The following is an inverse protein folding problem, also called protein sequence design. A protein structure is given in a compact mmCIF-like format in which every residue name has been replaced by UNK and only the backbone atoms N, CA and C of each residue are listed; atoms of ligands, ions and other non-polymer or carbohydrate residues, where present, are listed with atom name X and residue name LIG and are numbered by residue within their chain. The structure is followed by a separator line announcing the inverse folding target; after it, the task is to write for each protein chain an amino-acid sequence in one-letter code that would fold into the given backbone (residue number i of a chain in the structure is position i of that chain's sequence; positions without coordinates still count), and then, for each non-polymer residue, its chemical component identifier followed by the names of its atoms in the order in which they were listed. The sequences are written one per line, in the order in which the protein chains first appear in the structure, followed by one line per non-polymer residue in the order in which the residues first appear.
data_IF_773723634986
#
_entry.id   IF_773723634986
#
_cell.length_a   1.000
_cell.length_b   1.000
_cell.length_c   1.000
_cell.angle_alpha   90.00
_cell.angle_beta   90.00
_cell.angle_gamma   90.00
#
_symmetry.space_group_name_H-M   'P 1'
#
loop_
_entity.id
_entity.type
_entity.pdbx_description
1 polymer ?
#
# COMPACT_ATOMS: atom_id res chain seq x y z
N UNK A 1 21.72 -10.31 -14.49
CA UNK A 1 21.65 -10.04 -15.39
C UNK A 1 19.85 -9.35 -15.62
N UNK A 2 18.88 -9.63 -14.93
CA UNK A 2 17.58 -9.69 -14.90
C UNK A 2 17.53 -7.84 -14.35
N UNK A 3 18.22 -8.14 -13.33
CA UNK A 3 17.90 -6.30 -12.53
C UNK A 3 18.39 -5.26 -12.79
N UNK A 4 19.10 -5.22 -14.13
CA UNK A 4 19.03 -3.92 -14.83
C UNK A 4 17.86 -3.49 -15.73
N UNK A 5 17.37 -4.31 -15.57
CA UNK A 5 15.90 -4.06 -16.84
C UNK A 5 14.80 -3.08 -15.64
N UNK A 6 14.15 -3.77 -14.39
CA UNK A 6 13.70 -3.30 -13.66
C UNK A 6 13.57 -2.09 -13.50
N UNK A 7 15.28 -1.40 -12.94
CA UNK A 7 15.31 0.04 -12.76
C UNK A 7 15.05 0.81 -13.86
N UNK A 8 15.31 0.36 -15.36
CA UNK A 8 14.95 1.29 -16.29
C UNK A 8 13.71 1.09 -16.86
N UNK A 9 13.02 0.56 -16.31
CA UNK A 9 11.78 -0.03 -17.08
C UNK A 9 10.59 1.50 -16.35
N UNK A 10 10.94 1.07 -14.75
CA UNK A 10 10.48 1.97 -13.65
C UNK A 10 10.68 3.41 -13.80
N UNK A 11 12.00 3.73 -13.90
CA UNK A 11 12.34 5.41 -14.75
C UNK A 11 11.49 5.69 -15.99
N UNK A 12 10.66 4.91 -16.87
CA UNK A 12 9.99 5.17 -18.03
C UNK A 12 8.74 5.30 -18.05
N UNK A 13 8.20 5.48 -16.60
CA UNK A 13 6.87 5.66 -16.00
C UNK A 13 6.23 6.46 -15.81
N UNK A 14 6.98 7.59 -15.02
CA UNK A 14 6.43 9.15 -14.75
C UNK A 14 6.38 9.70 -16.32
N UNK A 15 5.08 9.43 -16.56
CA UNK A 15 4.56 10.35 -17.65
C UNK A 15 4.11 12.11 -17.12
N UNK A 16 4.92 13.25 -17.50
CA UNK A 16 4.68 13.92 -16.36
C UNK A 16 2.94 14.45 -16.17
N UNK A 17 2.30 14.28 -15.30
CA UNK A 17 1.04 14.55 -14.97
C UNK A 17 0.92 16.21 -14.12
N UNK A 18 0.19 16.66 -15.35
CA UNK A 18 -0.26 18.35 -14.69
C UNK A 18 -1.22 17.95 -13.14
N UNK A 19 -0.99 18.93 -12.50
CA UNK A 19 -2.10 18.60 -11.49
C UNK A 19 -3.28 19.44 -11.25
N UNK A 20 -4.14 18.26 -11.37
CA UNK A 20 -5.65 19.07 -11.81
C UNK A 20 -5.92 20.49 -10.58
N UNK A 21 -6.79 21.41 -11.16
CA UNK A 21 -6.92 22.59 -10.07
C UNK A 21 -7.26 22.56 -9.48
N UNK A 22 -7.01 23.26 -7.98
CA UNK A 22 -7.21 23.17 -6.79
C UNK A 22 -6.98 22.01 -5.88
N UNK A 23 -5.26 21.12 -6.52
CA UNK A 23 -5.09 20.13 -6.24
C UNK A 23 -3.60 20.81 -5.66
N UNK A 24 -3.52 20.29 -4.34
CA UNK A 24 -1.75 21.11 -3.86
C UNK A 24 -0.71 19.53 -3.96
N UNK A 25 0.27 19.52 -4.12
CA UNK A 25 1.33 18.84 -3.96
C UNK A 25 2.18 19.58 -3.03
N UNK A 26 2.76 18.50 -1.94
CA UNK A 26 3.64 18.81 -0.93
C UNK A 26 4.61 17.81 -1.17
N UNK A 27 6.03 17.58 -1.21
CA UNK A 27 6.73 17.29 -1.81
C UNK A 27 7.95 16.95 -0.95
N UNK A 28 8.84 15.26 -0.96
CA UNK A 28 9.61 15.11 0.01
C UNK A 28 9.99 15.34 1.34
N UNK A 29 8.85 15.61 2.18
CA UNK A 29 8.72 15.52 3.38
C UNK A 29 9.22 14.40 4.32
N UNK A 30 10.20 15.05 4.97
CA UNK A 30 11.03 14.07 6.04
C UNK A 30 9.88 13.36 7.38
N UNK A 31 9.57 12.49 6.94
CA UNK A 31 8.70 11.66 7.85
C UNK A 31 9.20 11.04 9.53
N UNK A 32 10.61 10.89 9.27
CA UNK A 32 11.38 10.53 10.44
C UNK A 32 12.63 11.38 11.00
N UNK A 33 12.77 12.43 10.40
CA UNK A 33 13.44 13.29 10.59
C UNK A 33 15.00 13.18 10.54
N UNK A 34 15.39 12.65 9.30
CA UNK A 34 16.98 11.78 9.72
C UNK A 34 17.53 12.01 8.22
N UNK A 35 16.70 12.65 6.73
CA UNK A 35 17.39 12.98 6.11
C UNK A 35 17.54 12.45 4.98
N UNK A 36 16.89 10.90 4.80
CA UNK A 36 17.09 9.88 3.82
C UNK A 36 16.12 9.89 2.91
N UNK A 37 16.28 9.57 1.77
CA UNK A 37 15.68 9.82 0.56
C UNK A 37 14.44 8.57 0.51
N UNK A 38 14.60 7.63 1.71
CA UNK A 38 13.82 6.22 2.19
C UNK A 38 12.81 6.87 2.83
N UNK A 39 12.91 7.74 4.15
CA UNK A 39 11.95 8.89 4.19
C UNK A 39 11.62 9.63 4.45
N UNK A 40 10.98 9.44 2.93
CA UNK A 40 10.32 11.16 2.65
C UNK A 40 8.91 10.67 1.59
N UNK A 41 8.62 11.13 2.04
CA UNK A 41 6.65 11.35 1.90
C UNK A 41 6.32 12.67 0.89
N UNK A 42 5.23 12.37 0.39
CA UNK A 42 4.65 13.55 -0.89
C UNK A 42 3.15 13.56 -0.50
N UNK A 43 2.52 14.95 0.01
CA UNK A 43 1.40 14.85 0.36
C UNK A 43 0.51 15.34 -0.61
N UNK A 44 -0.74 15.01 -0.78
CA UNK A 44 -1.52 15.12 -1.78
C UNK A 44 -3.13 15.59 -1.63
N UNK A 45 -3.47 17.08 -1.60
CA UNK A 45 -4.96 17.30 -0.99
C UNK A 45 -5.29 18.47 -2.07
N UNK A 46 -6.35 18.64 -1.48
CA UNK A 46 -7.54 19.78 -2.66
C UNK A 46 -7.70 20.81 -1.49
N UNK A 47 -7.32 21.99 -1.89
CA UNK A 47 -7.32 23.27 -1.31
C UNK A 47 -8.49 23.78 -1.26
N UNK A 48 -9.26 24.32 -0.19
CA UNK A 48 -9.88 25.00 0.14
C UNK A 48 -10.55 24.94 1.45
N UNK A 49 -11.39 25.20 2.12
CA UNK A 49 -12.30 25.93 3.29
C UNK A 49 -12.85 23.96 3.94
N UNK A 50 -12.92 22.69 3.57
CA UNK A 50 -13.04 21.48 4.07
C UNK A 50 -11.72 20.71 5.01
N UNK A 51 -12.04 20.94 6.55
CA UNK A 51 -10.71 20.21 6.71
C UNK A 51 -11.90 18.69 7.25
N UNK A 52 -11.30 17.91 7.85
CA UNK A 52 -11.48 16.58 8.56
C UNK A 52 -11.56 15.76 6.99
N UNK A 53 -10.89 15.48 6.15
CA UNK A 53 -11.19 14.61 5.02
C UNK A 53 -10.80 13.17 5.51
N UNK A 54 -11.21 12.78 4.91
CA UNK A 54 -10.71 11.23 4.93
C UNK A 54 -9.05 11.32 4.51
N UNK A 55 -8.09 10.18 5.14
CA UNK A 55 -6.55 10.26 5.05
C UNK A 55 -6.64 9.14 4.49
N UNK A 56 -5.84 8.78 3.43
CA UNK A 56 -5.77 7.45 2.59
C UNK A 56 -3.86 7.60 3.03
N UNK A 57 -2.73 6.41 3.21
CA UNK A 57 -1.55 6.41 3.68
C UNK A 57 -1.48 5.62 2.17
N UNK A 58 -0.46 5.95 0.99
CA UNK A 58 -0.71 5.12 -0.09
C UNK A 58 0.94 4.62 0.05
N UNK A 59 1.47 2.95 -0.42
CA UNK A 59 2.81 2.31 0.13
C UNK A 59 2.80 1.46 -1.15
N UNK A 60 3.93 1.66 -2.05
CA UNK A 60 4.36 1.38 -3.37
C UNK A 60 4.65 0.22 -3.49
N UNK A 61 4.72 -0.42 -4.84
CA UNK A 61 4.99 -1.59 -4.75
C UNK A 61 6.55 -1.32 -5.34
N UNK A 62 7.01 -2.94 -5.49
CA UNK A 62 8.60 -2.99 -6.13
C UNK A 62 9.28 -3.98 -5.68
N UNK A 63 8.63 -5.41 -5.47
CA UNK A 63 8.93 -6.39 -5.00
C UNK A 63 9.76 -5.99 -3.89
N UNK A 64 9.75 -5.57 -2.72
CA UNK A 64 10.40 -4.72 -1.80
C UNK A 64 11.96 -4.66 -1.78
N UNK A 65 12.59 -4.66 -2.87
CA UNK A 65 13.37 -4.37 -3.23
C UNK A 65 13.68 -3.10 -4.29
N UNK A 66 12.72 -2.51 -4.54
CA UNK A 66 12.87 -1.23 -5.62
C UNK A 66 11.38 -0.53 -5.33
N UNK A 67 11.08 0.64 -6.30
CA UNK A 67 10.25 1.12 -6.36
C UNK A 67 10.57 2.92 -5.42
N UNK A 68 9.71 3.69 -5.42
CA UNK A 68 9.76 4.90 -4.94
C UNK A 68 8.55 5.84 -4.88
N UNK A 69 8.01 6.51 -4.33
CA UNK A 69 6.67 7.03 -3.75
C UNK A 69 6.58 7.78 -5.46
N UNK A 70 7.06 8.11 -6.21
CA UNK A 70 7.20 8.80 -7.64
C UNK A 70 6.05 7.61 -8.57
N UNK A 71 6.06 6.49 -8.37
CA UNK A 71 5.59 5.60 -8.77
C UNK A 71 3.79 5.54 -8.61
N UNK A 72 3.53 5.71 -7.52
CA UNK A 72 1.98 5.99 -7.11
C UNK A 72 1.25 7.01 -7.41
N UNK A 73 2.58 8.51 -7.67
CA UNK A 73 2.05 9.94 -8.10
C UNK A 73 0.80 9.78 -8.24
N UNK A 74 0.54 9.75 -10.12
CA UNK A 74 -0.47 9.95 -10.93
C UNK A 74 -1.95 9.65 -10.09
N UNK A 75 -1.61 7.97 -9.20
CA UNK A 75 -2.66 7.21 -8.58
C UNK A 75 -3.27 8.42 -7.37
N UNK A 76 -2.20 8.79 -6.86
CA UNK A 76 -2.52 9.45 -5.32
C UNK A 76 -2.96 10.65 -5.85
N UNK A 77 -2.83 11.35 -7.08
CA UNK A 77 -3.32 12.34 -7.15
C UNK A 77 -4.98 12.19 -7.63
N UNK A 78 -5.35 10.91 -8.60
CA UNK A 78 -6.70 10.53 -8.67
C UNK A 78 -7.54 10.61 -7.50
N UNK A 79 -7.19 9.99 -6.28
CA UNK A 79 -7.73 9.81 -4.84
C UNK A 79 -7.75 11.38 -4.32
N UNK A 80 -6.97 12.31 -4.43
CA UNK A 80 -7.20 13.63 -4.02
C UNK A 80 -8.04 14.60 -4.65
N UNK A 81 -8.13 14.37 -6.12
CA UNK A 81 -9.23 14.95 -6.71
C UNK A 81 -10.34 14.23 -6.28
N UNK A 82 -10.34 13.28 -6.10
CA UNK A 82 -12.09 12.40 -5.21
C UNK A 82 -12.21 12.84 -3.52
N UNK A 83 -11.65 13.94 -2.96
CA UNK A 83 -11.42 14.70 -1.77
C UNK A 83 -10.67 14.00 -0.43
N UNK A 84 -9.63 13.01 -0.41
CA UNK A 84 -8.60 12.28 -0.10
C UNK A 84 -7.51 13.23 0.34
N UNK A 85 -6.65 13.51 1.19
CA UNK A 85 -5.88 13.52 1.47
C UNK A 85 -4.40 12.25 1.72
N UNK A 86 -4.12 12.65 1.12
CA UNK A 86 -3.42 11.33 0.94
C UNK A 86 -1.97 11.62 0.95
N UNK A 87 -1.18 10.67 1.42
CA UNK A 87 -0.16 10.74 2.16
C UNK A 87 1.09 9.34 1.61
N UNK A 88 1.85 9.57 0.50
CA UNK A 88 2.41 8.59 -0.40
C UNK A 88 4.30 8.45 0.06
N UNK A 89 4.29 7.33 0.32
CA UNK A 89 5.18 7.07 1.31
C UNK A 89 6.67 6.11 0.71
N UNK A 90 7.72 6.71 0.93
CA UNK A 90 8.68 5.26 0.45
C UNK A 90 8.99 5.00 1.92
N UNK A 91 9.78 3.74 1.77
CA UNK A 91 10.46 2.91 2.78
C UNK A 91 11.87 2.53 2.32
N UNK A 92 12.44 2.08 3.26
CA UNK A 92 13.63 1.05 3.05
C UNK A 92 13.52 0.01 1.98
N UNK A 93 14.44 -0.30 1.65
CA UNK A 93 14.60 -1.69 -0.07
C UNK A 93 15.06 -2.41 0.88
N UNK A 94 14.96 -3.64 0.75
CA UNK A 94 15.55 -5.17 0.90
C UNK A 94 17.12 -5.02 -0.04
N UNK A 95 17.85 -5.07 -0.13
CA UNK A 95 18.17 -6.31 0.97
C UNK A 95 18.99 -5.02 2.55
N UNK A 96 19.13 -3.98 2.06
CA UNK A 96 19.49 -3.20 3.22
C UNK A 96 18.45 -3.33 4.86
N UNK A 97 17.37 -2.99 4.44
CA UNK A 97 16.19 -3.87 5.02
C UNK A 97 15.72 -4.52 5.08
N UNK A 98 15.10 -5.23 5.90
CA UNK A 98 14.44 -6.60 6.39
C UNK A 98 12.47 -6.04 5.99
N UNK A 99 11.52 -7.09 5.88
CA UNK A 99 10.35 -6.73 5.80
C UNK A 99 10.15 -6.35 6.94
N UNK A 100 10.35 -6.63 8.43
CA UNK A 100 9.86 -5.86 9.60
C UNK A 100 10.98 -4.56 9.99
N UNK A 101 11.82 -4.11 9.23
CA UNK A 101 12.02 -2.49 8.73
C UNK A 101 11.77 -1.55 8.51
N UNK A 102 10.72 -2.54 7.14
CA UNK A 102 9.56 -1.65 6.39
C UNK A 102 8.13 -1.58 6.76
N UNK A 103 8.05 -2.02 7.50
CA UNK A 103 6.74 -2.17 8.65
C UNK A 103 7.19 -1.30 9.91
N UNK A 104 8.03 -1.13 9.98
CA UNK A 104 8.78 0.20 10.84
C UNK A 104 8.21 1.39 10.94
N UNK A 105 9.16 1.55 9.36
CA UNK A 105 9.64 3.07 8.47
C UNK A 105 7.94 3.43 8.09
N UNK A 106 6.69 2.71 7.78
CA UNK A 106 5.42 2.78 7.74
C UNK A 106 4.97 2.97 8.83
N UNK A 107 5.28 2.27 9.85
CA UNK A 107 4.39 3.21 11.51
C UNK A 107 4.96 4.35 11.45
N UNK A 108 6.30 4.87 11.14
CA UNK A 108 6.86 6.08 11.69
C UNK A 108 6.09 7.02 10.88
N UNK A 109 5.84 7.02 9.47
CA UNK A 109 5.24 7.17 8.74
C UNK A 109 3.87 7.62 9.31
N UNK A 110 3.22 6.71 9.58
CA UNK A 110 1.49 6.73 10.25
C UNK A 110 1.52 7.36 11.39
N UNK A 111 2.64 7.51 12.20
CA UNK A 111 2.77 8.74 13.69
C UNK A 111 2.90 9.66 12.69
N UNK A 112 3.65 10.50 11.90
CA UNK A 112 3.91 11.86 11.49
C UNK A 112 2.87 12.17 11.06
N UNK A 113 1.62 10.82 10.35
CA UNK A 113 0.40 11.71 9.57
C UNK A 113 -0.37 11.67 10.77
N UNK A 114 -0.70 11.08 11.70
CA UNK A 114 -1.29 10.99 12.98
C UNK A 114 -1.39 12.68 13.31
N UNK A 115 0.00 13.22 13.58
CA UNK A 115 0.15 14.81 13.91
C UNK A 115 0.10 15.62 12.91
N UNK A 116 0.04 15.30 11.98
CA UNK A 116 0.12 16.31 10.87
C UNK A 116 -0.79 16.38 10.15
N UNK A 117 -1.55 15.72 10.01
CA UNK A 117 -2.72 15.30 9.15
C UNK A 117 -3.75 16.81 8.70
N UNK A 118 -3.85 16.92 9.97
CA UNK A 118 -4.64 18.60 10.17
C UNK A 118 -4.34 19.65 9.49
N UNK A 119 -2.99 19.69 9.45
CA UNK A 119 -2.47 20.77 8.60
C UNK A 119 -2.70 20.92 6.68
N UNK A 120 -2.94 19.58 6.45
CA UNK A 120 -3.17 19.46 5.03
C UNK A 120 -4.44 19.16 4.84
N UNK A 121 -5.70 19.61 5.45
CA UNK A 121 -7.12 19.53 5.69
C UNK A 121 -7.88 17.74 5.86
N UNK A 122 -6.63 17.12 6.35
CA UNK A 122 -7.00 15.76 6.52
C UNK A 122 -7.70 15.25 8.19
N UNK A 123 -8.45 14.27 8.08
CA UNK A 123 -8.98 13.86 9.66
C UNK A 123 -7.75 13.48 10.34
N UNK A 124 -7.38 13.92 11.37
CA UNK A 124 -6.67 13.14 11.89
C UNK A 124 -7.47 12.02 13.06
N UNK A 125 -6.51 10.92 13.52
CA UNK A 125 -6.92 9.84 14.39
C UNK A 125 -6.96 8.49 13.50
N UNK A 126 -7.72 8.57 12.27
CA UNK A 126 -8.36 7.50 11.24
C UNK A 126 -7.51 7.35 10.05
N UNK A 127 -7.07 6.91 9.23
CA UNK A 127 -6.61 6.17 7.80
C UNK A 127 -7.05 5.15 6.97
N UNK A 128 -7.19 5.23 5.34
CA UNK A 128 -7.35 4.15 4.63
C UNK A 128 -5.83 3.87 4.38
N UNK A 129 -5.74 2.96 4.10
CA UNK A 129 -4.24 1.67 3.59
C UNK A 129 -4.79 1.53 2.49
N UNK A 130 -4.22 2.06 1.19
CA UNK A 130 -3.78 1.86 0.08
C UNK A 130 -2.55 1.21 -0.65
N UNK A 131 -2.42 -0.04 -1.15
CA UNK A 131 -0.79 -0.74 -1.84
C UNK A 131 -0.60 -1.27 -2.90
N UNK A 132 -0.46 -0.84 -3.77
CA UNK A 132 0.17 -2.24 -4.52
C UNK A 132 1.26 -3.50 -4.69
N UNK A 133 0.93 -4.09 -5.11
CA UNK A 133 1.67 -5.87 -5.09
C UNK A 133 2.52 -5.63 -4.00
N UNK A 134 3.58 -5.77 -3.84
CA UNK A 134 4.30 -5.84 -2.31
C UNK A 134 4.19 -4.32 -1.48
N UNK A 135 3.81 -3.67 -1.62
CA UNK A 135 3.29 -2.24 -1.00
C UNK A 135 2.02 -2.59 -0.74
N UNK A 136 1.04 -3.22 -1.84
CA UNK A 136 -0.33 -3.93 -0.79
C UNK A 136 -0.45 -5.34 0.07
N UNK A 137 1.07 -6.39 -0.13
CA UNK A 137 1.48 -6.56 1.17
C UNK A 137 1.84 -5.58 2.41
N UNK A 138 2.59 -5.13 2.25
CA UNK A 138 2.81 -3.84 3.60
C UNK A 138 1.65 -3.23 3.93
N UNK A 139 0.65 -2.98 3.17
CA UNK A 139 -0.84 -2.00 3.80
C UNK A 139 -1.35 -3.31 4.05
N UNK A 140 -1.64 -4.58 3.77
CA UNK A 140 -2.40 -5.50 4.54
C UNK A 140 -1.85 -5.95 5.87
N UNK A 141 -0.22 -6.45 6.21
CA UNK A 141 0.16 -6.56 7.33
C UNK A 141 0.09 -5.11 8.14
N UNK A 142 0.20 -4.31 7.91
CA UNK A 142 0.32 -3.03 8.55
C UNK A 142 -1.11 -2.36 9.21
N UNK A 143 -2.13 -3.49 8.43
CA UNK A 143 -3.70 -3.21 9.29
C UNK A 143 -4.02 -4.31 9.90
N UNK A 144 -3.58 -5.80 9.63
CA UNK A 144 -3.32 -6.66 11.04
C UNK A 144 -2.94 -6.20 12.01
N UNK A 145 -1.57 -5.19 11.95
CA UNK A 145 -0.87 -5.16 12.93
C UNK A 145 -1.75 -4.07 13.82
N UNK A 146 -2.10 -3.17 13.22
CA UNK A 146 -3.02 -2.35 13.64
C UNK A 146 -4.33 -2.87 14.71
N UNK A 147 -4.67 -4.05 13.96
CA UNK A 147 -5.90 -4.75 14.77
C UNK A 147 -5.65 -5.69 15.11
N UNK A 148 -4.68 -6.42 15.68
CA UNK A 148 -4.03 -7.44 16.38
C UNK A 148 -2.99 -7.09 17.60
N UNK A 149 -3.24 -6.69 18.58
CA UNK A 149 -2.31 -6.37 19.71
C UNK A 149 -1.59 -7.20 19.71
N UNK A 150 -2.22 -8.81 19.96
CA UNK A 150 -1.10 -10.40 19.52
C UNK A 150 -0.31 -10.01 18.52
N UNK A 151 -0.04 -9.39 17.54
CA UNK A 151 0.72 -9.36 16.09
C UNK A 151 1.99 -8.43 16.24
N UNK A 152 1.27 -7.40 17.12
CA UNK A 152 2.19 -6.28 17.42
C UNK A 152 3.54 -6.89 18.09
N UNK A 153 2.73 -7.28 19.57
CA UNK A 153 3.86 -7.98 20.48
C UNK A 153 5.03 -8.89 19.86
N UNK A 154 4.40 -9.88 18.96
CA UNK A 154 4.93 -11.00 17.97
C UNK A 154 6.21 -10.01 17.20
N UNK A 155 5.71 -9.31 16.57
CA UNK A 155 6.62 -8.36 15.66
C UNK A 155 7.47 -7.01 16.26
N UNK A 156 7.32 -6.98 17.31
CA UNK A 156 7.79 -5.67 18.70
C UNK A 156 7.78 -4.52 17.78
N UNK A 157 6.80 -3.65 17.05
CA UNK A 157 6.53 -3.07 16.27
C UNK A 157 5.74 -2.30 17.31
N UNK A 158 6.22 -0.97 17.15
CA UNK A 158 5.25 0.40 18.03
C UNK A 158 4.35 0.82 17.08
N UNK A 159 3.00 1.28 16.76
CA UNK A 159 2.44 1.49 16.05
C UNK A 159 1.82 3.04 17.06
N UNK A 160 1.44 3.92 16.33
CA UNK A 160 0.62 5.01 16.99
C UNK A 160 -0.52 4.57 16.92
N UNK A 161 -1.53 5.11 17.98
CA UNK A 161 -2.78 4.82 18.38
C UNK A 161 -3.73 5.23 17.69
N UNK A 162 -3.77 4.76 15.98
CA UNK A 162 -4.55 5.06 14.86
C UNK A 162 -5.40 4.23 14.50
N UNK A 163 -6.86 4.41 13.50
CA UNK A 163 -8.02 4.27 13.67
C UNK A 163 -7.97 3.34 12.05
N UNK A 164 -7.52 2.36 11.22
CA UNK A 164 -7.76 1.58 10.76
C UNK A 164 -9.17 1.54 9.61
N UNK A 165 -9.81 2.39 8.71
CA UNK A 165 -10.98 2.72 7.75
C UNK A 165 -11.40 1.43 7.38
N UNK A 166 -10.37 1.33 6.36
CA UNK A 166 -10.68 0.90 4.56
C UNK A 166 -9.14 0.27 4.48
N UNK A 167 -9.25 -0.53 3.51
CA UNK A 167 -7.67 -1.30 3.16
C UNK A 167 -8.16 -1.63 1.77
N UNK A 168 -7.34 -1.16 0.69
CA UNK A 168 -7.42 -1.10 -0.83
C UNK A 168 -6.08 -1.55 -1.34
N UNK A 169 -6.32 -3.04 -1.76
CA UNK A 169 -5.08 -3.72 -2.62
C UNK A 169 -5.14 -3.94 -3.74
N UNK A 170 -3.91 -3.47 -4.83
CA UNK A 170 -3.75 -3.75 -6.08
C UNK A 170 -3.20 -4.29 -5.99
N UNK A 171 -3.64 -5.40 -7.21
CA UNK A 171 -2.27 -6.29 -7.30
C UNK A 171 -2.19 -7.24 -6.33
N UNK A 172 -2.32 -7.23 -4.67
CA UNK A 172 -1.27 -7.75 -3.86
C UNK A 172 -0.46 -8.98 -3.82
N UNK A 173 0.51 -9.52 -3.43
CA UNK A 173 1.39 -10.56 -3.25
C UNK A 173 2.19 -10.54 -1.90
N UNK A 174 0.71 -11.28 -1.14
CA UNK A 174 0.32 -11.67 0.33
C UNK A 174 0.83 -12.63 0.67
N UNK A 175 1.06 -13.71 -0.09
CA UNK A 175 0.99 -15.26 0.28
C UNK A 175 3.12 -15.20 -0.06
N UNK A 176 3.86 -15.06 0.94
CA UNK A 176 5.27 -14.78 0.76
C UNK A 176 5.94 -16.47 1.09
N UNK A 177 5.69 -17.18 1.29
CA UNK A 177 6.35 -18.24 1.70
C UNK A 177 5.96 -19.69 -0.05
N UNK A 178 5.29 -19.03 -0.57
CA UNK A 178 4.71 -20.07 -1.82
C UNK A 178 5.27 -19.38 -2.98
N UNK A 179 5.41 -20.24 -4.00
CA UNK A 179 5.45 -19.67 -5.27
C UNK A 179 7.12 -19.56 -6.03
N UNK A 180 7.19 -19.99 -7.51
CA UNK A 180 8.87 -19.67 -7.91
C UNK A 180 8.66 -18.40 -8.75
N UNK A 181 10.23 -18.42 -9.61
CA UNK A 181 10.77 -17.34 -10.55
C UNK A 181 10.85 -16.14 -9.57
N UNK A 182 11.14 -14.83 -10.35
CA UNK A 182 11.93 -13.83 -9.89
C UNK A 182 11.05 -13.10 -8.67
N UNK A 183 9.79 -13.31 -8.64
CA UNK A 183 8.65 -12.93 -7.15
C UNK A 183 9.69 -13.78 -6.13
N UNK A 184 9.49 -14.75 -6.00
CA UNK A 184 10.56 -15.84 -5.02
C UNK A 184 12.00 -15.35 -4.81
N UNK A 185 12.49 -14.60 -5.51
CA UNK A 185 13.89 -14.21 -5.20
C UNK A 185 13.81 -13.12 -4.37
N UNK A 186 13.11 -11.75 -4.78
CA UNK A 186 12.94 -10.57 -4.36
C UNK A 186 12.59 -10.86 -2.67
N UNK A 187 11.75 -11.97 -2.51
CA UNK A 187 10.94 -12.25 -1.35
C UNK A 187 12.33 -13.39 -0.49
N UNK A 188 13.21 -13.70 -0.93
CA UNK A 188 14.16 -14.74 -0.12
C UNK A 188 14.62 -13.55 0.21
N UNK A 189 15.28 -12.04 -0.14
CA UNK A 189 16.10 -11.78 -0.08
C UNK A 189 15.19 -10.47 1.31
N UNK A 190 13.87 -9.66 1.14
CA UNK A 190 13.31 -9.10 1.96
C UNK A 190 13.14 -10.39 3.37
N UNK A 191 12.75 -11.49 2.86
CA UNK A 191 12.49 -12.35 4.16
C UNK A 191 14.24 -13.45 4.56
N UNK A 192 15.25 -12.61 5.04
CA UNK A 192 15.81 -13.07 5.70
C UNK A 192 15.94 -14.34 6.55
N UNK A 193 17.30 -14.70 6.60
CA UNK A 193 16.91 -16.12 7.59
C UNK A 193 16.98 -15.73 9.21
N UNK A 194 17.43 -14.68 9.58
CA UNK A 194 17.11 -14.26 10.51
C UNK A 194 15.29 -13.92 10.93
N UNK A 195 15.03 -13.40 9.98
CA UNK A 195 13.55 -12.74 10.03
C UNK A 195 13.02 -13.97 9.82
N UNK A 196 13.28 -15.11 8.99
CA UNK A 196 12.46 -16.43 8.95
C UNK A 196 11.98 -16.98 10.13
N UNK A 197 13.18 -17.05 10.96
CA UNK A 197 13.69 -17.95 12.20
C UNK A 197 12.39 -17.11 13.16
N UNK A 198 12.14 -15.93 13.35
CA UNK A 198 11.79 -14.95 14.31
C UNK A 198 10.34 -15.08 13.65
N UNK A 199 10.29 -14.59 12.71
CA UNK A 199 8.60 -14.43 12.40
C UNK A 199 7.83 -15.28 11.62
N UNK A 200 8.88 -15.98 10.48
CA UNK A 200 8.80 -17.17 9.82
C UNK A 200 6.94 -17.80 10.01
N UNK A 201 6.59 -18.13 11.05
CA UNK A 201 5.54 -18.33 11.34
C UNK A 201 4.03 -17.59 10.64
N UNK A 202 4.45 -16.31 11.18
CA UNK A 202 3.45 -15.06 10.97
C UNK A 202 3.39 -14.56 9.57
N UNK A 203 4.06 -14.99 8.63
CA UNK A 203 4.59 -14.27 7.45
C UNK A 203 3.41 -14.03 6.07
N UNK A 204 2.70 -15.61 6.73
CA UNK A 204 1.55 -15.37 5.65
C UNK A 204 -0.10 -15.08 5.92
N UNK A 205 -0.78 -14.67 5.29
CA UNK A 205 -1.97 -13.98 5.81
C UNK A 205 -2.89 -15.18 6.42
N UNK A 206 -2.93 -16.50 5.74
CA UNK A 206 -3.29 -17.92 6.63
C UNK A 206 -2.97 -17.76 7.97
N UNK A 207 -1.89 -17.55 8.19
CA UNK A 207 -0.88 -17.99 9.55
C UNK A 207 -1.46 -16.62 10.77
N UNK A 208 -1.85 -15.76 10.34
CA UNK A 208 -2.10 -14.34 10.95
C UNK A 208 -3.10 -14.91 12.31
N UNK A 209 -3.34 -14.00 13.56
CA UNK A 209 -4.26 -14.31 14.39
C UNK A 209 -5.15 -12.62 13.91
N UNK A 210 -6.25 -13.21 14.37
CA UNK A 210 -7.38 -11.41 14.64
C UNK A 210 -7.38 -11.37 13.06
N UNK A 211 -7.74 -11.77 11.95
CA UNK A 211 -7.76 -11.43 10.64
C UNK A 211 -9.48 -11.40 10.74
N UNK A 212 -10.24 -11.54 11.62
CA UNK A 212 -11.82 -11.38 11.03
C UNK A 212 -12.29 -9.60 11.87
N UNK A 213 -10.83 -8.85 12.44
CA UNK A 213 -10.82 -7.41 13.27
C UNK A 213 -10.50 -6.62 11.99
N UNK A 214 -9.79 -7.13 10.74
CA UNK A 214 -9.27 -5.87 10.00
C UNK A 214 -10.92 -5.41 9.09
N UNK A 215 -10.47 -4.25 8.59
CA UNK A 215 -11.19 -3.31 8.02
C UNK A 215 -11.98 -4.00 6.37
N UNK A 216 -13.09 -3.44 6.64
CA UNK A 216 -13.34 -3.78 4.59
C UNK A 216 -12.35 -3.37 4.05
N UNK A 217 -12.50 -4.30 3.18
CA UNK A 217 -11.56 -4.57 1.96
C UNK A 217 -11.60 -4.37 0.54
N UNK A 218 -10.98 -3.68 0.09
CA UNK A 218 -11.11 -3.76 -1.99
C UNK A 218 -9.85 -4.64 -2.00
N UNK A 219 -10.17 -5.41 -3.08
CA UNK A 219 -8.41 -6.28 -4.19
C UNK A 219 -9.04 -5.59 -4.75
N UNK A 220 -8.04 -5.30 -6.32
CA UNK A 220 -8.23 -5.27 -7.70
C UNK A 220 -7.20 -6.05 -8.51
N UNK A 221 -7.31 -6.81 -9.38
CA UNK A 221 -6.67 -7.62 -10.06
C UNK A 221 -7.24 -8.10 -11.14
N UNK A 222 -6.24 -8.77 -12.48
CA UNK A 222 -6.80 -8.20 -13.78
C UNK A 222 -6.24 -9.63 -14.39
N UNK A 223 -6.88 -10.34 -15.22
CA UNK A 223 -6.60 -11.30 -15.94
C UNK A 223 -5.30 -12.11 -16.60
N UNK A 224 -4.15 -10.55 -16.80
CA UNK A 224 -3.24 -10.57 -17.36
C UNK A 224 -2.13 -10.57 -16.38
N UNK A 225 -3.05 -10.55 -14.95
CA UNK A 225 -1.81 -10.47 -13.53
C UNK A 225 -1.17 -11.73 -13.32
N UNK A 226 -0.16 -11.80 -13.87
CA UNK A 226 0.67 -13.23 -14.05
C UNK A 226 0.80 -12.97 -11.98
N UNK A 227 1.13 -12.23 -11.83
CA UNK A 227 1.69 -12.31 -10.44
C UNK A 227 0.73 -11.63 -8.98
N UNK A 228 -0.34 -11.30 -9.12
CA UNK A 228 -0.92 -11.02 -8.19
C UNK A 228 -2.29 -11.62 -8.57
N UNK A 229 -2.54 -11.82 -9.51
CA UNK A 229 -4.03 -12.63 -9.54
C UNK A 229 -4.45 -14.00 -8.98
N UNK A 230 -3.70 -15.06 -8.37
CA UNK A 230 -4.42 -15.95 -7.93
C UNK A 230 -3.97 -15.39 -6.52
N UNK A 231 -3.25 -14.56 -5.99
CA UNK A 231 -2.65 -14.09 -4.46
C UNK A 231 -4.22 -13.70 -4.21
N UNK A 232 -4.23 -12.26 -5.07
CA UNK A 232 -5.63 -11.39 -4.80
C UNK A 232 -7.25 -12.48 -4.97
N UNK A 233 -7.21 -13.26 -4.94
CA UNK A 233 -8.57 -14.25 -5.45
C UNK A 233 -7.85 -15.02 -4.19
N UNK A 234 -7.08 -15.62 -3.42
CA UNK A 234 -6.91 -15.96 -2.63
C UNK A 234 -7.18 -15.64 -1.27
N UNK A 235 -6.60 -14.52 -1.39
CA UNK A 235 -6.71 -12.96 -0.04
C UNK A 235 -8.06 -12.77 -0.03
N UNK A 236 -8.79 -12.27 -1.23
CA UNK A 236 -10.09 -12.38 -0.89
C UNK A 236 -11.15 -13.39 -0.05
N UNK A 237 -10.98 -14.82 -0.48
CA UNK A 237 -11.71 -16.08 -0.36
C UNK A 237 -11.18 -16.11 1.14
N UNK A 238 -9.90 -16.06 1.81
CA UNK A 238 -9.57 -15.80 3.26
C UNK A 238 -10.13 -15.08 3.83
N UNK A 239 -10.14 -13.78 3.54
CA UNK A 239 -10.72 -12.61 4.10
C UNK A 239 -12.19 -12.98 4.40
N UNK A 240 -13.62 -12.95 3.24
CA UNK A 240 -14.32 -13.73 3.40
C UNK A 240 -14.98 -14.53 3.97
N UNK A 241 -13.87 -15.50 4.41
CA UNK A 241 -13.92 -16.78 5.50
C UNK A 241 -14.15 -16.56 6.78
N UNK A 242 -13.46 -15.01 6.97
CA UNK A 242 -12.62 -14.73 8.37
C UNK A 242 -14.05 -13.60 8.62
N UNK A 243 -14.86 -13.53 7.57
CA UNK A 243 -15.79 -12.54 8.35
C UNK A 243 -15.94 -11.13 7.90
N UNK A 244 -14.59 -10.94 7.03
CA UNK A 244 -14.27 -9.60 6.82
C UNK A 244 -15.01 -9.08 5.26
N UNK A 245 -15.42 -8.19 5.56
CA UNK A 245 -16.11 -7.35 4.26
C UNK A 245 -14.99 -7.24 3.08
N UNK A 246 -15.08 -8.16 2.08
CA UNK A 246 -14.56 -7.89 1.32
C UNK A 246 -14.92 -7.89 -0.30
N UNK A 247 -14.41 -7.02 -1.19
CA UNK A 247 -14.89 -6.99 -2.00
C UNK A 247 -13.38 -7.05 -3.62
N UNK A 248 -14.11 -8.19 -4.55
CA UNK A 248 -12.54 -8.57 -5.31
C UNK A 248 -13.39 -7.68 -6.57
N UNK A 249 -12.48 -6.65 -7.31
CA UNK A 249 -12.75 -6.47 -8.68
C UNK A 249 -11.59 -7.26 -9.42
N UNK A 250 -12.18 -7.54 -10.44
CA UNK A 250 -11.42 -8.48 -11.41
C UNK A 250 -11.77 -8.13 -12.91
N UNK A 251 -10.19 -7.58 -13.25
CA UNK A 251 -10.86 -7.00 -14.37
C UNK A 251 -10.42 -7.74 -15.70
N UNK A 252 -11.25 -8.24 -16.40
CA UNK A 252 -11.19 -9.54 -17.17
C UNK A 252 -10.37 -8.95 -18.76
N UNK A 253 -10.35 -8.20 -19.49
CA UNK A 253 -9.89 -7.61 -20.37
C UNK A 253 -8.51 -7.75 -20.30
N UNK A 254 -7.93 -8.45 -21.72
CA UNK A 254 -6.67 -8.81 -21.78
C UNK A 254 -5.46 -7.69 -21.74
N UNK A 255 -5.70 -5.99 -22.12
CA UNK A 255 -4.88 -4.89 -22.16
C UNK A 255 -4.45 -4.60 -20.73
N UNK A 256 -4.77 -5.47 -19.79
CA UNK A 256 -4.49 -4.82 -17.74
C UNK A 256 -3.64 -5.92 -17.67
N UNK A 257 -2.63 -5.75 -16.83
CA UNK A 257 -1.54 -7.06 -16.39
C UNK A 257 -1.44 -6.37 -14.84
N UNK A 258 -0.25 -6.98 -14.34
CA UNK A 258 0.30 -6.46 -12.94
C UNK A 258 -0.15 -4.72 -12.11
N UNK A 259 -0.70 -4.83 -11.32
CA UNK A 259 -0.98 -2.65 -10.47
C UNK A 259 -1.24 -2.01 -12.20
N UNK A 260 -2.28 -2.71 -12.74
CA UNK A 260 -2.21 -1.42 -13.75
C UNK A 260 -3.38 0.03 -13.72
N UNK A 261 -4.11 -0.19 -12.44
CA UNK A 261 -4.70 1.30 -11.56
C UNK A 261 -3.17 1.89 -11.63
N UNK A 262 -2.05 1.69 -11.38
CA UNK A 262 -0.81 2.72 -11.10
C UNK A 262 -0.37 2.84 -12.08
N UNK A 263 -0.39 1.85 -13.08
CA UNK A 263 0.84 2.15 -14.71
C UNK A 263 -0.30 2.80 -15.52
N UNK A 264 -1.58 2.99 -15.42
CA UNK A 264 -2.70 3.75 -16.62
C UNK A 264 -3.73 4.61 -15.67
N UNK A 265 -3.85 5.31 -14.94
CA UNK A 265 -4.30 5.69 -14.04
C UNK A 265 -5.96 6.55 -14.32
N UNK A 266 -5.83 6.46 -15.87
CA UNK A 266 -6.90 7.62 -16.45
C UNK A 266 -7.33 6.42 -17.56
N UNK A 267 -6.82 4.77 -17.73
CA UNK A 267 -8.32 4.18 -18.07
C UNK A 267 -9.45 3.94 -17.77
N UNK A 268 -10.49 3.30 -18.35
CA UNK A 268 -11.64 3.48 -17.77
C UNK A 268 -11.67 2.69 -16.83
N UNK A 269 -11.05 1.52 -16.62
CA UNK A 269 -10.80 0.26 -15.42
C UNK A 269 -10.36 1.15 -14.48
N UNK A 270 -9.33 1.41 -14.62
CA UNK A 270 -8.61 2.17 -13.36
C UNK A 270 -9.28 3.30 -12.80
N UNK A 271 -10.17 3.68 -13.68
CA UNK A 271 -11.06 5.10 -12.83
C UNK A 271 -11.93 4.37 -11.99
N UNK A 272 -12.81 2.96 -12.44
CA UNK A 272 -13.22 2.43 -12.23
C UNK A 272 -12.72 1.84 -10.46
N UNK A 273 -12.08 1.05 -10.48
CA UNK A 273 -10.70 1.07 -9.76
C UNK A 273 -11.00 2.17 -8.52
N UNK A 274 -10.53 3.06 -8.46
CA UNK A 274 -10.48 4.04 -7.78
C UNK A 274 -11.90 4.81 -7.62
N UNK A 275 -12.61 4.89 -8.29
CA UNK A 275 -14.14 4.96 -7.72
C UNK A 275 -14.64 4.47 -6.82
N UNK A 276 -14.07 2.58 -6.86
CA UNK A 276 -14.94 1.82 -5.94
C UNK A 276 -13.92 1.85 -4.35
N UNK A 277 -13.04 2.31 -4.55
CA UNK A 277 -11.74 2.50 -3.48
C UNK A 277 -12.61 4.15 -2.53
N UNK A 278 -12.59 4.86 -2.98
CA UNK A 278 -13.60 6.26 -2.64
C UNK A 278 -14.48 5.64 -2.22
N UNK A 279 -15.75 5.32 -3.27
CA UNK A 279 -16.93 4.80 -2.02
C UNK A 279 -16.87 4.11 -0.86
N UNK A 280 -15.35 2.90 -0.75
CA UNK A 280 -15.01 2.15 0.13
C UNK A 280 -15.16 2.93 1.41
N UNK A 281 -13.86 4.04 1.05
CA UNK A 281 -13.18 4.84 1.87
C UNK A 281 -14.63 5.19 2.83
N UNK A 282 -15.24 6.17 1.66
CA UNK A 282 -16.68 6.96 2.53
C UNK A 282 -17.73 6.31 2.95
N UNK A 283 -18.06 4.92 3.08
CA UNK A 283 -18.85 4.43 3.56
C UNK A 283 -17.71 3.27 4.98
N UNK A 284 -17.06 3.71 5.45
CA UNK A 284 -16.14 3.00 6.69
C UNK A 284 -16.48 3.59 7.63
#
# INVERSE_FOLDING_TARGET
MFWFGVKHKDRLRTVPFSLSDGIEEVKDVDYFGDGKSEHMLDIYFRIGENTGRPVVLSIHGGGWMSGVKENNRNFCIRLAERGFTVFNVNYSLAPKASLRDQLCDISAALSFLKENAGSFSGAPGSVSLVGDSAGGQLAFFTAALLCSGRLREIYEINLPDIKVLALALLSPVCFLTEGRGPVASGRRIALSRDFMKKYGQYVSPDSLPDLGTLPPCFISTAAEDHLGREQSRRLSELLKKNGVRCELHFEERSAHGHVYPIHNPDCDAAVSVTDSIARLIENA
#
